data_IF_712345835920
#
_entry.id   IF_712345835920
#
_cell.length_a   1.000
_cell.length_b   1.000
_cell.length_c   1.000
_cell.angle_alpha   90.00
_cell.angle_beta   90.00
_cell.angle_gamma   90.00
#
_symmetry.space_group_name_H-M   'P 1'
#
loop_
_entity.id
_entity.type
_entity.pdbx_description
1 polymer ?
#
# COMPACT_ATOMS: atom_id res chain seq x y z
N UNK A 1 -3.82 -0.21 15.39
CA UNK A 1 -3.05 -1.27 14.05
C UNK A 1 -1.50 -0.99 13.93
N UNK A 2 -0.50 -1.63 13.94
CA UNK A 2 0.76 -1.50 13.61
C UNK A 2 0.82 -0.86 11.91
N UNK A 3 1.49 -0.12 11.47
CA UNK A 3 1.74 0.59 10.24
C UNK A 3 1.51 -0.58 9.10
N UNK A 4 2.08 -2.17 9.09
CA UNK A 4 1.78 -3.06 8.75
C UNK A 4 0.41 -3.57 8.07
N UNK A 5 -0.16 -3.29 9.68
CA UNK A 5 -1.61 -3.90 9.80
C UNK A 5 -2.74 -2.91 8.57
N UNK A 6 -2.14 -1.33 9.29
CA UNK A 6 -3.06 -0.37 8.52
C UNK A 6 -2.72 -0.44 6.40
N UNK A 7 -1.61 -0.39 6.24
CA UNK A 7 -1.53 -1.03 5.02
C UNK A 7 -2.07 -2.66 4.11
N UNK A 8 -1.80 -3.51 4.75
CA UNK A 8 -2.40 -4.82 4.42
C UNK A 8 -4.28 -4.51 4.85
N UNK A 9 -4.41 -3.97 5.58
CA UNK A 9 -6.04 -3.12 5.39
C UNK A 9 -6.85 -2.42 3.78
N UNK A 10 -5.50 -1.41 3.80
CA UNK A 10 -6.15 -0.96 2.56
C UNK A 10 -5.64 -1.26 1.15
N UNK A 11 -4.88 -2.47 1.25
CA UNK A 11 -4.99 -3.30 -0.03
C UNK A 11 -5.58 -4.07 0.08
N UNK A 12 -6.22 -5.14 0.92
CA UNK A 12 -7.74 -6.09 1.22
C UNK A 12 -8.89 -5.04 0.91
N UNK A 13 -9.25 -3.71 1.03
CA UNK A 13 -10.07 -2.97 1.29
C UNK A 13 -10.48 -2.54 -0.41
N UNK A 14 -8.66 -1.99 -1.18
CA UNK A 14 -9.40 -1.54 -2.42
C UNK A 14 -9.00 -2.95 -3.78
N UNK A 15 -8.99 -4.21 -2.82
CA UNK A 15 -8.25 -5.32 -4.03
C UNK A 15 -6.97 -4.77 -4.73
N UNK A 16 -5.66 -4.46 -4.04
CA UNK A 16 -4.64 -4.21 -4.16
C UNK A 16 -3.92 -5.23 -4.94
N UNK A 17 -3.15 -5.48 -6.15
CA UNK A 17 -2.39 -6.27 -6.66
C UNK A 17 -1.09 -5.75 -5.99
N UNK A 18 0.20 -6.60 -6.25
CA UNK A 18 1.36 -6.08 -5.42
C UNK A 18 2.09 -4.67 -6.21
N UNK A 19 1.66 -5.17 -7.95
CA UNK A 19 1.93 -4.25 -8.87
C UNK A 19 1.65 -2.97 -8.50
N UNK A 20 0.02 -2.62 -8.32
CA UNK A 20 -0.48 -1.19 -7.28
C UNK A 20 -0.17 -1.00 -6.24
N UNK A 21 0.55 -1.51 -5.15
CA UNK A 21 0.79 -1.60 -4.01
C UNK A 21 2.62 -0.57 -4.16
N UNK A 22 3.52 -1.34 -4.93
CA UNK A 22 4.79 -0.78 -5.33
C UNK A 22 4.70 0.62 -6.18
N UNK A 23 4.01 0.68 -6.78
CA UNK A 23 3.41 2.29 -7.77
C UNK A 23 3.34 2.75 -6.39
N UNK A 24 2.34 2.60 -5.65
CA UNK A 24 1.38 3.70 -4.29
C UNK A 24 3.18 3.90 -3.50
N UNK A 25 3.68 3.11 -2.99
CA UNK A 25 5.11 3.26 -2.14
C UNK A 25 6.08 3.34 -2.79
N UNK A 26 6.51 3.83 -4.07
CA UNK A 26 7.26 4.02 -4.81
C UNK A 26 8.19 2.80 -4.71
N UNK A 27 8.35 1.72 -4.21
CA UNK A 27 9.52 0.45 -4.72
C UNK A 27 9.11 -0.81 -5.84
N UNK A 28 9.77 -1.23 -6.01
CA UNK A 28 9.85 -2.39 -6.99
C UNK A 28 8.62 -3.67 -5.92
N UNK A 29 7.92 -3.99 -7.26
CA UNK A 29 7.44 -4.87 -7.15
C UNK A 29 7.65 -6.01 -6.07
N UNK A 30 8.67 -6.39 -6.15
CA UNK A 30 9.23 -7.92 -5.52
C UNK A 30 9.45 -7.01 -4.32
N UNK A 31 9.45 -5.74 -3.80
CA UNK A 31 9.38 -5.17 -2.43
C UNK A 31 8.29 -5.40 -1.72
N UNK A 32 7.82 -4.80 -2.97
CA UNK A 32 6.02 -5.05 -2.08
C UNK A 32 5.31 -6.32 -1.57
N UNK A 33 5.88 -7.14 -2.52
CA UNK A 33 5.73 -8.59 -2.22
C UNK A 33 6.57 -9.31 -1.00
N UNK A 34 7.48 -8.65 -1.04
CA UNK A 34 8.27 -9.64 0.18
C UNK A 34 7.65 -8.99 1.17
N UNK A 35 7.16 -7.53 1.35
CA UNK A 35 7.12 -6.88 2.69
C UNK A 35 5.49 -7.94 3.00
N UNK A 36 4.67 -7.61 1.61
CA UNK A 36 3.06 -8.29 1.81
C UNK A 36 3.26 -9.59 2.82
N UNK A 37 3.94 -10.09 2.28
CA UNK A 37 4.46 -12.51 2.58
C UNK A 37 5.12 -11.91 3.70
N UNK A 38 5.91 -11.04 4.32
CA UNK A 38 6.81 -11.36 5.50
C UNK A 38 7.69 -11.65 5.54
N UNK A 39 8.59 -11.73 4.40
CA UNK A 39 9.60 -12.77 4.08
C UNK A 39 10.47 -11.74 4.69
N UNK A 40 11.51 -12.69 5.90
CA UNK A 40 12.36 -12.18 5.89
C UNK A 40 12.09 -11.07 7.46
N UNK A 41 11.04 -11.06 7.94
CA UNK A 41 10.26 -10.27 8.78
C UNK A 41 10.62 -8.72 8.39
N UNK A 42 10.52 -8.96 6.69
CA UNK A 42 10.35 -7.64 6.00
C UNK A 42 8.49 -7.14 6.01
N UNK A 43 8.42 -5.77 6.52
CA UNK A 43 7.70 -5.21 6.87
C UNK A 43 6.94 -3.87 6.14
N UNK A 44 5.72 -3.58 5.85
CA UNK A 44 5.22 -2.08 5.57
C UNK A 44 5.43 -1.48 7.15
N UNK A 45 6.00 0.10 6.65
CA UNK A 45 6.54 1.10 7.23
C UNK A 45 5.69 2.09 7.29
N UNK A 46 6.02 2.87 8.74
CA UNK A 46 4.81 4.44 8.52
C UNK A 46 4.40 4.61 7.19
N UNK A 47 6.12 5.23 6.68
CA UNK A 47 6.24 5.73 5.09
C UNK A 47 5.46 5.38 4.51
N UNK A 48 5.26 3.92 3.97
CA UNK A 48 4.67 3.30 3.18
C UNK A 48 3.18 3.49 3.60
N UNK A 49 2.61 3.27 4.38
CA UNK A 49 1.68 3.17 4.96
C UNK A 49 0.70 4.93 4.68
N UNK A 50 1.62 6.44 4.63
CA UNK A 50 0.97 7.61 4.28
C UNK A 50 1.57 7.79 2.96
N UNK A 51 2.33 6.68 1.97
CA UNK A 51 2.49 7.06 0.74
C UNK A 51 1.26 6.32 -0.14
N UNK A 52 0.67 4.74 0.80
CA UNK A 52 -0.23 4.21 0.03
C UNK A 52 -1.31 5.04 0.24
N UNK A 53 -1.83 5.48 1.55
CA UNK A 53 -2.95 6.40 1.97
C UNK A 53 -3.05 7.62 1.43
N UNK A 54 -1.93 8.40 0.92
CA UNK A 54 -2.08 9.68 0.18
C UNK A 54 -2.78 8.99 -1.43
N UNK A 55 -1.70 8.40 -2.05
CA UNK A 55 -2.12 8.21 -3.67
C UNK A 55 -3.29 7.73 -3.49
N UNK A 56 -3.98 6.67 -2.91
CA UNK A 56 -5.44 6.21 -3.51
C UNK A 56 -6.63 7.64 -2.76
N UNK A 57 -6.36 8.00 -1.88
CA UNK A 57 -7.16 8.96 -1.29
C UNK A 57 -7.48 10.16 -2.04
N UNK A 58 -6.04 10.82 -3.07
CA UNK A 58 -6.27 11.75 -4.01
C UNK A 58 -6.97 11.11 -5.45
N UNK A 59 -6.94 10.08 -5.39
CA UNK A 59 -7.71 9.08 -6.67
C UNK A 59 -8.95 9.05 -6.50
N UNK A 60 -9.62 8.46 -5.13
CA UNK A 60 -10.94 8.92 -5.11
C UNK A 60 -11.65 10.27 -4.76
N UNK A 61 -10.70 10.83 -4.14
CA UNK A 61 -11.48 12.24 -4.28
C UNK A 61 -11.51 12.74 -5.80
N UNK A 62 -10.81 12.25 -6.73
CA UNK A 62 -10.55 12.48 -8.01
C UNK A 62 -11.93 12.35 -8.66
N UNK A 63 -12.27 11.21 -8.07
CA UNK A 63 -13.28 10.51 -8.77
C UNK A 63 -14.47 11.08 -8.19
N UNK A 64 -14.75 11.43 -6.93
CA UNK A 64 -15.67 12.05 -6.30
C UNK A 64 -16.62 13.29 -6.94
N UNK A 65 -15.40 14.08 -7.47
CA UNK A 65 -15.01 15.19 -8.62
C UNK A 65 -15.94 14.86 -9.75
N UNK A 66 -16.27 13.71 -10.71
CA UNK A 66 -16.57 13.68 -11.54
C UNK A 66 -18.16 13.70 -11.53
#
# INVERSE_FOLDING_TARGET
MTPHEKVIYIIQQLELSDSKVARAIQKSVSTATHKRLRLRDNKFTEEDYQRIRDFYLEKLKKIEML
#
